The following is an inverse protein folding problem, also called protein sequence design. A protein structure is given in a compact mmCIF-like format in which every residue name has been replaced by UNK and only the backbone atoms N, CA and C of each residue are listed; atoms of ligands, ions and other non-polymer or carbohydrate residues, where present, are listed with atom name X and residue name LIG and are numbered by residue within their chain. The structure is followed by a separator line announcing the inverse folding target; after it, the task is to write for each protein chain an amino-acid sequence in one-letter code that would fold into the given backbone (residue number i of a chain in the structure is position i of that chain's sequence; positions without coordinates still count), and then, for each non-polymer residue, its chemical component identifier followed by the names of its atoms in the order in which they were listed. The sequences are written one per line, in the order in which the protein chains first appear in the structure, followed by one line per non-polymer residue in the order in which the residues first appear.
data_IF_759725062146
#
_entry.id   IF_759725062146
#
_cell.length_a   1.000
_cell.length_b   1.000
_cell.length_c   1.000
_cell.angle_alpha   90.00
_cell.angle_beta   90.00
_cell.angle_gamma   90.00
#
_symmetry.space_group_name_H-M   'P 1'
#
loop_
_entity.id
_entity.type
_entity.pdbx_description
1 polymer ?
#
# COMPACT_ATOMS: atom_id res chain seq x y z
N UNK A 1 -11.01 -1.12 2.57
CA UNK A 1 -10.41 -1.89 1.31
C UNK A 1 -10.85 -1.86 -0.02
N UNK A 2 -12.21 -1.72 -0.18
CA UNK A 2 -12.81 -1.38 -1.53
C UNK A 2 -12.59 -0.11 -2.25
N UNK A 3 -12.53 1.00 -1.67
CA UNK A 3 -11.90 2.15 -2.36
C UNK A 3 -10.94 2.45 -2.67
N UNK A 4 -9.96 1.80 -2.58
CA UNK A 4 -8.60 1.69 -2.95
C UNK A 4 -8.16 0.98 -3.78
N UNK A 5 -9.00 0.16 -3.91
CA UNK A 5 -8.97 -1.07 -5.25
C UNK A 5 -9.70 -0.53 -6.45
N UNK A 6 -9.95 0.84 -6.35
CA UNK A 6 -10.89 1.39 -7.62
C UNK A 6 -10.18 3.12 -7.79
N UNK A 7 -9.46 3.96 -6.43
CA UNK A 7 -8.74 5.06 -6.60
C UNK A 7 -7.58 4.76 -7.45
N UNK A 8 -7.00 3.05 -6.65
CA UNK A 8 -5.45 3.14 -7.87
C UNK A 8 -5.55 3.38 -9.15
N UNK A 9 -6.14 2.56 -9.70
CA UNK A 9 -6.46 2.46 -11.48
C UNK A 9 -6.67 3.84 -11.93
N UNK A 10 -7.60 4.45 -11.11
CA UNK A 10 -8.34 6.05 -11.36
C UNK A 10 -6.90 6.81 -11.51
N UNK A 11 -6.18 7.02 -10.17
CA UNK A 11 -5.09 7.72 -10.57
C UNK A 11 -3.76 7.56 -10.90
N UNK A 12 -3.79 5.83 -11.55
CA UNK A 12 -2.59 5.39 -12.30
C UNK A 12 -3.28 5.86 -13.97
N UNK A 13 -4.21 5.82 -14.02
CA UNK A 13 -4.76 5.76 -15.69
C UNK A 13 -4.85 7.52 -15.64
N UNK A 14 -5.13 8.13 -14.70
CA UNK A 14 -5.23 9.97 -14.56
C UNK A 14 -3.61 10.55 -14.61
N UNK A 15 -2.58 9.51 -14.27
CA UNK A 15 -1.03 10.32 -14.52
C UNK A 15 -0.84 10.04 -15.89
N UNK A 16 -1.34 8.42 -16.39
CA UNK A 16 -0.60 8.29 -17.65
C UNK A 16 -0.96 9.24 -18.44
N UNK A 17 -2.75 9.50 -18.53
CA UNK A 17 -3.28 10.69 -19.47
C UNK A 17 -2.66 11.95 -19.27
N UNK A 18 -2.54 12.52 -18.03
CA UNK A 18 -1.20 13.61 -17.19
C UNK A 18 -0.05 13.42 -18.38
N UNK A 19 0.85 12.21 -18.11
CA UNK A 19 2.37 12.52 -18.53
C UNK A 19 1.98 12.47 -20.30
N UNK A 20 1.36 11.13 -21.04
CA UNK A 20 1.53 11.55 -22.32
C UNK A 20 0.71 12.74 -22.84
N UNK A 21 -0.03 13.49 -22.12
CA UNK A 21 -0.41 14.94 -22.93
C UNK A 21 0.25 15.43 -22.82
N UNK A 22 1.34 15.95 -21.63
CA UNK A 22 2.59 16.63 -21.42
C UNK A 22 3.51 16.11 -22.68
N UNK A 23 4.44 15.57 -22.26
CA UNK A 23 4.97 14.22 -23.50
C UNK A 23 5.01 14.60 -24.48
N UNK A 24 3.46 14.88 -25.29
CA UNK A 24 3.16 14.12 -26.69
C UNK A 24 3.23 12.99 -26.92
N UNK A 25 2.59 12.97 -28.28
CA UNK A 25 3.01 11.31 -28.64
C UNK A 25 4.14 10.59 -29.38
N UNK A 26 4.51 9.47 -28.84
CA UNK A 26 6.00 8.88 -29.27
C UNK A 26 6.18 9.41 -30.91
N UNK A 27 7.44 9.75 -31.22
CA UNK A 27 8.32 10.26 -32.02
C UNK A 27 9.20 9.40 -33.03
N UNK A 28 9.97 9.62 -33.96
CA UNK A 28 11.07 8.55 -34.44
C UNK A 28 11.79 9.05 -34.16
N UNK A 29 13.46 8.56 -33.74
CA UNK A 29 14.50 8.13 -33.39
C UNK A 29 15.55 9.59 -33.73
N UNK A 30 15.10 9.74 -34.29
CA UNK A 30 15.70 11.71 -35.21
C UNK A 30 14.78 12.19 -34.65
N UNK A 31 13.68 12.58 -33.70
CA UNK A 31 12.61 13.48 -33.73
C UNK A 31 11.81 13.66 -35.01
N UNK A 32 12.01 13.04 -36.13
CA UNK A 32 10.78 13.07 -36.85
C UNK A 32 9.41 12.67 -36.50
N UNK A 33 8.86 13.98 -36.33
CA UNK A 33 7.14 13.97 -35.84
C UNK A 33 6.17 13.33 -37.13
N UNK A 34 5.84 11.93 -37.50
CA UNK A 34 4.79 11.75 -38.45
C UNK A 34 3.75 11.83 -38.40
N UNK A 35 2.91 12.51 -39.24
CA UNK A 35 1.71 12.93 -39.29
C UNK A 35 0.79 11.30 -39.26
N UNK A 36 1.46 10.51 -39.75
CA UNK A 36 0.68 8.92 -39.35
C UNK A 36 1.64 8.03 -38.78
N UNK A 37 2.06 8.93 -37.23
CA UNK A 37 2.29 8.03 -35.94
C UNK A 37 1.79 6.69 -35.74
N UNK A 38 2.47 5.52 -35.78
CA UNK A 38 1.27 4.05 -35.59
C UNK A 38 1.05 3.31 -36.78
N UNK A 39 1.32 3.88 -38.12
CA UNK A 39 1.74 3.25 -39.62
C UNK A 39 2.75 2.40 -39.55
N UNK A 40 2.51 1.32 -39.80
CA UNK A 40 3.42 0.39 -39.99
C UNK A 40 4.83 0.40 -41.25
N UNK A 41 5.37 1.09 -40.84
CA UNK A 41 6.86 1.69 -41.90
C UNK A 41 7.05 3.28 -41.49
N UNK A 42 6.51 3.87 -40.81
CA UNK A 42 6.67 5.43 -40.79
C UNK A 42 7.96 5.66 -40.59
N UNK A 43 8.62 5.24 -39.53
CA UNK A 43 9.55 5.57 -38.56
C UNK A 43 10.99 4.47 -39.54
N UNK A 44 10.68 3.91 -40.21
CA UNK A 44 11.47 2.75 -41.01
C UNK A 44 12.95 3.01 -41.38
N UNK A 45 12.65 4.16 -42.01
CA UNK A 45 14.02 4.95 -42.31
C UNK A 45 14.37 5.94 -41.38
N UNK A 46 13.64 6.16 -40.29
CA UNK A 46 14.36 7.29 -38.81
C UNK A 46 14.89 6.89 -38.25
N UNK A 47 15.14 5.30 -38.03
CA UNK A 47 15.82 4.53 -37.08
C UNK A 47 14.88 4.00 -36.22
N UNK A 48 13.32 3.93 -36.51
CA UNK A 48 12.64 3.34 -35.73
C UNK A 48 11.93 4.31 -34.69
N UNK A 49 10.97 3.49 -33.56
CA UNK A 49 10.26 4.73 -32.80
C UNK A 49 11.05 4.85 -31.88
N UNK A 50 10.85 5.92 -31.20
CA UNK A 50 11.27 6.45 -29.76
C UNK A 50 10.00 6.09 -28.81
N UNK A 51 10.55 4.62 -27.96
CA UNK A 51 9.36 4.52 -26.94
C UNK A 51 9.76 5.42 -25.60
N UNK A 52 10.24 6.81 -25.34
CA UNK A 52 10.88 7.43 -24.46
C UNK A 52 9.89 7.89 -23.50
N UNK A 53 8.54 8.59 -24.77
CA UNK A 53 7.58 9.35 -24.15
C UNK A 53 6.40 8.07 -23.52
N UNK A 54 6.20 7.05 -23.78
CA UNK A 54 5.38 6.00 -23.94
C UNK A 54 5.95 4.82 -22.41
N UNK A 55 7.16 5.16 -22.52
CA UNK A 55 7.96 4.41 -20.99
C UNK A 55 7.48 5.28 -19.54
N UNK A 56 7.99 6.47 -20.15
CA UNK A 56 7.79 7.63 -18.87
C UNK A 56 6.07 7.62 -18.18
N UNK A 57 5.19 7.42 -19.34
CA UNK A 57 4.23 7.48 -18.81
C UNK A 57 3.12 6.44 -18.25
N UNK A 58 4.09 5.25 -18.73
CA UNK A 58 3.81 3.79 -17.96
C UNK A 58 4.31 3.71 -16.75
N UNK A 59 5.58 4.09 -16.49
CA UNK A 59 5.78 4.40 -14.91
C UNK A 59 5.36 5.22 -14.17
N UNK A 60 4.64 6.95 -14.84
CA UNK A 60 4.30 7.32 -13.97
C UNK A 60 2.96 6.94 -13.34
N UNK A 61 2.48 5.69 -14.37
CA UNK A 61 0.89 5.50 -13.68
C UNK A 61 1.41 4.08 -12.90
N UNK A 62 2.24 3.24 -12.87
CA UNK A 62 3.08 2.58 -12.03
C UNK A 62 3.36 3.09 -10.61
N UNK A 63 3.91 4.10 -10.51
CA UNK A 63 4.28 4.77 -9.43
C UNK A 63 3.09 5.71 -9.03
N UNK A 64 2.10 6.02 -9.80
CA UNK A 64 1.13 6.61 -8.86
C UNK A 64 0.30 5.79 -8.46
N UNK A 65 -0.19 4.93 -8.83
CA UNK A 65 -1.01 3.50 -8.55
C UNK A 65 -0.28 2.63 -7.03
N UNK A 66 1.17 2.43 -7.58
CA UNK A 66 1.84 1.56 -6.40
C UNK A 66 1.90 2.38 -5.03
N UNK A 67 1.87 3.85 -5.35
CA UNK A 67 2.14 4.92 -4.07
C UNK A 67 0.42 5.02 -3.37
N UNK A 68 -0.43 4.69 -3.99
CA UNK A 68 -1.69 5.16 -3.65
C UNK A 68 -1.95 3.90 -2.72
N UNK A 69 -1.68 2.21 -3.29
CA UNK A 69 -1.71 1.28 -2.95
C UNK A 69 -0.88 1.12 -1.53
N UNK A 70 0.54 1.96 -1.64
CA UNK A 70 0.95 1.38 -0.59
C UNK A 70 0.50 2.18 0.52
N UNK A 71 0.58 3.84 0.20
CA UNK A 71 0.35 5.17 1.25
C UNK A 71 -1.38 4.53 1.98
N UNK A 72 -2.05 4.08 0.75
CA UNK A 72 -3.70 3.85 1.33
C UNK A 72 -3.61 2.41 1.85
N UNK A 73 -2.61 1.33 2.07
CA UNK A 73 -2.83 0.65 2.41
C UNK A 73 -2.59 0.92 4.29
N UNK A 74 -1.82 2.02 4.51
CA UNK A 74 -1.89 2.80 5.83
C UNK A 74 -1.77 1.52 7.06
N UNK A 75 -0.84 0.80 6.99
CA UNK A 75 -0.18 -0.89 7.75
C UNK A 75 -1.47 -0.21 9.49
N UNK A 76 -2.00 -0.76 9.46
CA UNK A 76 -2.45 -0.39 11.00
C UNK A 76 -1.76 -1.51 11.09
N UNK A 77 -1.52 -1.11 13.31
CA UNK A 77 -1.44 -2.07 13.71
C UNK A 77 -1.84 -3.50 13.45
N UNK A 78 -1.19 -4.35 13.06
CA UNK A 78 -1.79 -6.12 13.03
C UNK A 78 -2.14 -6.06 14.25
N UNK A 79 -3.92 -5.82 14.20
CA UNK A 79 -4.30 -6.24 15.58
C UNK A 79 -4.41 -7.72 15.06
N UNK A 80 -3.73 -8.29 16.62
CA UNK A 80 -3.30 -9.83 16.14
C UNK A 80 -4.24 -10.55 16.22
N UNK A 81 -4.69 -11.50 15.74
CA UNK A 81 -6.15 -12.66 15.46
C UNK A 81 -6.17 -13.28 17.06
N UNK A 82 -6.17 -12.36 18.18
CA UNK A 82 -6.59 -12.90 19.62
C UNK A 82 -8.02 -12.46 19.33
N UNK A 83 -8.56 -13.96 19.51
CA UNK A 83 -10.13 -14.13 20.49
C UNK A 83 -9.59 -12.77 21.21
N UNK A 84 -10.64 -11.79 21.10
CA UNK A 84 -11.35 -10.79 22.27
C UNK A 84 -11.93 -11.42 23.13
N UNK A 85 -11.10 -12.19 24.20
CA UNK A 85 -12.14 -12.21 25.85
C UNK A 85 -11.78 -13.92 26.22
N UNK A 86 -10.17 -14.48 25.64
CA UNK A 86 -9.53 -15.08 26.37
C UNK A 86 -8.99 -14.50 27.68
N UNK A 87 -9.64 -15.24 28.76
CA UNK A 87 -9.32 -15.10 29.84
C UNK A 87 -8.84 -15.83 30.31
N UNK A 88 -7.19 -16.00 31.75
CA UNK A 88 -6.60 -16.76 32.47
C UNK A 88 -7.20 -17.07 33.94
N UNK A 89 -7.43 -17.57 34.61
CA UNK A 89 -7.75 -17.99 35.68
C UNK A 89 -6.62 -17.17 36.79
N UNK A 90 -5.61 -17.06 36.46
CA UNK A 90 -4.63 -16.32 36.97
C UNK A 90 -4.41 -15.26 37.32
N UNK A 91 -5.11 -15.04 38.80
CA UNK A 91 -5.31 -13.43 39.35
C UNK A 91 -4.18 -12.63 39.19
N UNK A 92 -5.12 -11.35 38.61
CA UNK A 92 -4.27 -10.12 38.58
C UNK A 92 -3.53 -9.51 40.02
N UNK A 93 -2.50 -9.15 39.89
CA UNK A 93 -1.03 -8.76 41.19
C UNK A 93 -1.74 -7.49 41.43
N UNK A 94 -2.68 -6.77 40.98
CA UNK A 94 -3.05 -5.45 41.35
C UNK A 94 -4.14 -5.88 42.61
N UNK A 95 -5.43 -6.51 41.86
CA UNK A 95 -6.85 -6.46 42.11
C UNK A 95 -7.54 -7.48 42.29
N UNK A 96 -6.57 -8.84 41.78
CA UNK A 96 -7.37 -9.92 41.76
C UNK A 96 -8.17 -10.68 40.82
N UNK A 97 -8.73 -10.00 39.86
CA UNK A 97 -9.32 -10.10 38.85
C UNK A 97 -8.69 -10.91 37.91
N UNK A 98 -9.62 -11.93 37.39
CA UNK A 98 -8.79 -12.61 36.11
C UNK A 98 -7.98 -11.41 34.91
N UNK A 99 -7.14 -11.89 34.07
CA UNK A 99 -6.47 -10.96 33.58
C UNK A 99 -6.83 -11.44 31.39
N UNK A 100 -6.82 -10.73 30.80
CA UNK A 100 -7.68 -10.93 29.49
C UNK A 100 -6.14 -10.89 28.85
N UNK A 101 -6.19 -11.95 27.56
CA UNK A 101 -4.85 -11.30 27.08
C UNK A 101 -4.94 -10.51 26.10
N UNK A 102 -3.82 -10.21 25.65
CA UNK A 102 -3.88 -8.66 25.12
C UNK A 102 -2.45 -8.24 24.15
N UNK A 103 -2.22 -8.26 23.18
CA UNK A 103 -1.43 -8.09 22.30
C UNK A 103 -0.40 -6.64 22.66
N UNK A 104 1.29 -7.53 22.87
CA UNK A 104 1.84 -6.43 22.63
C UNK A 104 1.62 -4.89 21.52
N UNK A 105 1.80 -4.13 21.86
CA UNK A 105 1.56 -2.60 20.60
C UNK A 105 2.67 -2.54 19.56
N UNK A 106 4.17 -2.95 20.65
CA UNK A 106 5.55 -2.86 19.68
C UNK A 106 5.63 -4.33 19.68
N UNK A 107 5.99 -4.80 18.50
CA UNK A 107 6.58 -6.37 18.07
C UNK A 107 5.82 -7.59 18.41
N UNK A 108 6.12 -8.55 18.67
CA UNK A 108 5.39 -9.75 18.38
C UNK A 108 5.26 -10.41 19.53
N UNK A 109 3.86 -10.83 19.99
CA UNK A 109 3.78 -11.48 21.73
C UNK A 109 2.41 -11.07 21.66
N UNK A 110 2.72 -11.83 23.11
CA UNK A 110 1.23 -11.77 24.14
C UNK A 110 1.32 -11.09 25.29
N UNK A 111 0.65 -10.88 26.35
CA UNK A 111 1.02 -10.58 27.60
C UNK A 111 -0.88 -10.45 28.45
N UNK A 112 -0.92 -10.99 29.69
CA UNK A 112 -1.59 -11.23 30.59
C UNK A 112 -2.70 -9.72 30.92
N UNK A 113 -3.28 -8.68 30.88
CA UNK A 113 -3.40 -7.59 31.28
C UNK A 113 -5.23 -7.64 31.98
N UNK A 114 -4.96 -6.79 32.89
CA UNK A 114 -5.73 -6.46 33.15
C UNK A 114 -7.22 -5.75 32.65
N UNK A 115 -8.80 -6.29 32.96
CA UNK A 115 -9.53 -5.99 31.39
C UNK A 115 -9.63 -4.05 32.27
N UNK A 116 -9.21 -3.81 33.44
CA UNK A 116 -9.50 -2.51 33.49
C UNK A 116 -8.68 -1.27 33.31
N UNK A 117 -7.60 -1.50 32.54
CA UNK A 117 -6.63 -0.81 32.35
C UNK A 117 -7.61 0.58 31.16
N UNK A 118 -7.31 1.73 31.67
CA UNK A 118 -5.70 2.27 33.05
C UNK A 118 -6.25 2.71 34.35
N UNK A 119 -7.26 2.24 35.18
CA UNK A 119 -6.95 1.99 36.61
C UNK A 119 -6.51 0.80 37.23
N UNK A 120 -6.17 0.20 36.23
CA UNK A 120 -5.50 -1.29 36.81
C UNK A 120 -4.28 -1.77 35.54
N UNK A 121 -3.70 -1.27 36.06
CA UNK A 121 -1.96 -1.74 35.10
C UNK A 121 -1.22 -2.98 35.40
N UNK A 122 -2.53 -3.90 36.04
CA UNK A 122 -1.43 -5.15 36.59
C UNK A 122 -1.18 -6.11 35.15
N UNK A 123 -0.46 -6.89 35.07
CA UNK A 123 0.44 -7.58 33.94
C UNK A 123 0.97 -8.91 33.96
N UNK A 124 1.01 -9.70 33.29
CA UNK A 124 1.59 -10.74 33.70
C UNK A 124 2.12 -11.36 32.44
N UNK A 125 3.58 -11.88 32.73
CA UNK A 125 4.06 -12.26 31.23
C UNK A 125 2.97 -14.02 30.86
N UNK A 126 3.29 -13.72 29.27
CA UNK A 126 2.19 -15.04 28.58
C UNK A 126 3.49 -16.05 28.42
N UNK A 127 3.12 -17.22 28.65
CA UNK A 127 4.29 -17.66 29.25
C UNK A 127 3.92 -18.96 27.61
N UNK A 128 3.07 -19.16 26.29
CA UNK A 128 3.20 -18.95 25.57
C UNK A 128 2.93 -20.61 25.01
#
# INVERSE_FOLDING_TARGET
MKKRFVVAPVLGLAAFAAVSWLLGPPDCRDGWNSPSIGAAGACSHHGGVDPTSTILAVLAALIAAGAVLFFAQGRGPREPSIPAGIRTPLPCPKCGRPLDLKAKGEGRGFYWGCPDWPACEGTRPYDG
#
